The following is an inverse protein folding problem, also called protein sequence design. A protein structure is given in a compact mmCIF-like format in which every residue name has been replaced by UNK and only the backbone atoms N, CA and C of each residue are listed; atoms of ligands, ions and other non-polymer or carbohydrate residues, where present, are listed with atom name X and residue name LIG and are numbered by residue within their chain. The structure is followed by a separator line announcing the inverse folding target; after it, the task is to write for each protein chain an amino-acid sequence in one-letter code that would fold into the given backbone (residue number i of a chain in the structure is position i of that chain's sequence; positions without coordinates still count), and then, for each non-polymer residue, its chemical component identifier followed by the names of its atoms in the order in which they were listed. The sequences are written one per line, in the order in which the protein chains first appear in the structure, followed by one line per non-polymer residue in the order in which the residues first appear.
data_IF_057172074084
#
_entry.id   IF_057172074084
#
_cell.length_a   1.000
_cell.length_b   1.000
_cell.length_c   1.000
_cell.angle_alpha   90.00
_cell.angle_beta   90.00
_cell.angle_gamma   90.00
#
_symmetry.space_group_name_H-M   'P 1'
#
loop_
_entity.id
_entity.type
_entity.pdbx_description
1 polymer ?
#
# COMPACT_ATOMS: atom_id res chain seq x y z
N UNK A 1 -11.29 11.50 8.84
CA UNK A 1 -11.14 11.91 7.25
C UNK A 1 -10.16 12.90 6.91
N UNK A 2 -10.87 14.27 7.42
CA UNK A 2 -10.13 15.69 6.89
C UNK A 2 -8.75 15.22 7.43
N UNK A 3 -8.17 15.15 8.71
CA UNK A 3 -6.49 14.56 8.92
C UNK A 3 -5.91 13.91 7.31
N UNK A 4 -6.44 12.88 7.00
CA UNK A 4 -5.98 12.33 6.47
C UNK A 4 -6.03 12.73 4.97
N UNK A 5 -6.90 13.26 4.42
CA UNK A 5 -7.03 14.34 3.24
C UNK A 5 -6.00 15.41 3.13
N UNK A 6 -5.85 16.39 4.31
CA UNK A 6 -4.83 17.39 4.41
C UNK A 6 -3.68 16.89 4.35
N UNK A 7 -3.39 15.52 5.02
CA UNK A 7 -2.14 14.78 4.84
C UNK A 7 -1.80 14.56 3.31
N UNK A 8 -2.70 13.92 2.69
CA UNK A 8 -2.24 13.41 1.08
C UNK A 8 -1.89 14.84 0.35
N UNK A 9 -2.98 15.55 0.46
CA UNK A 9 -2.67 17.28 -0.66
C UNK A 9 -1.28 17.66 0.26
N UNK A 10 -0.78 17.28 1.15
CA UNK A 10 0.80 17.71 1.23
C UNK A 10 2.18 17.16 0.54
N UNK A 11 1.36 15.39 0.32
CA UNK A 11 2.16 14.07 0.27
C UNK A 11 2.36 14.02 -1.33
N UNK A 12 1.07 14.34 -2.01
CA UNK A 12 0.56 13.68 -3.56
C UNK A 12 1.27 14.99 -4.01
N UNK A 13 1.86 15.10 -5.05
CA UNK A 13 2.29 16.50 -6.10
C UNK A 13 1.38 16.62 -7.27
N UNK A 14 0.27 15.64 -7.34
CA UNK A 14 -1.35 15.58 -8.48
C UNK A 14 -2.47 15.93 -7.43
N UNK A 15 -2.28 16.24 -6.02
CA UNK A 15 -3.32 17.05 -5.25
C UNK A 15 -3.02 18.52 -5.32
N UNK A 16 -4.66 18.76 -6.46
CA UNK A 16 -5.02 20.54 -6.28
C UNK A 16 -5.57 21.27 -5.24
N UNK A 17 -6.27 20.31 -4.50
CA UNK A 17 -7.24 20.72 -3.76
C UNK A 17 -7.67 20.14 -2.83
N UNK A 18 -8.10 20.20 -1.27
CA UNK A 18 -8.89 19.35 -0.08
C UNK A 18 -9.91 18.83 -1.19
N UNK A 19 -10.92 19.70 -1.68
CA UNK A 19 -12.03 19.12 -1.73
C UNK A 19 -11.80 17.84 -3.15
N UNK A 20 -10.98 17.94 -4.21
CA UNK A 20 -10.52 16.60 -5.09
C UNK A 20 -10.40 15.56 -4.26
N UNK A 21 -9.02 15.90 -3.33
CA UNK A 21 -8.99 13.97 -2.55
C UNK A 21 -10.15 13.60 -1.74
N UNK A 22 -10.68 14.57 -1.42
CA UNK A 22 -11.91 13.88 -0.43
C UNK A 22 -13.11 13.38 -1.62
N UNK A 23 -13.26 14.01 -2.82
CA UNK A 23 -14.41 13.74 -3.35
C UNK A 23 -13.67 12.32 -4.30
N UNK A 24 -12.80 12.40 -4.93
CA UNK A 24 -12.24 11.50 -5.86
C UNK A 24 -11.37 10.88 -5.84
N UNK A 25 -10.35 10.57 -4.80
CA UNK A 25 -9.13 9.62 -4.20
C UNK A 25 -9.71 8.58 -3.86
N UNK A 26 -9.70 7.52 -4.76
CA UNK A 26 -10.21 5.53 -4.27
C UNK A 26 -9.48 5.57 -2.96
N UNK A 27 -8.67 5.99 -2.42
CA UNK A 27 -7.90 5.32 -1.01
C UNK A 27 -8.53 5.88 -0.45
N UNK A 28 -9.06 7.14 -0.10
CA UNK A 28 -9.69 7.87 0.65
C UNK A 28 -10.87 7.45 0.63
N UNK A 29 -11.95 7.10 -0.08
CA UNK A 29 -13.21 6.89 -0.34
C UNK A 29 -13.11 5.31 0.17
N UNK A 30 -12.39 4.66 -0.03
CA UNK A 30 -11.94 3.15 0.70
C UNK A 30 -12.11 3.33 2.05
N UNK A 31 -11.13 4.02 2.61
CA UNK A 31 -10.55 4.27 4.13
C UNK A 31 -11.69 4.81 4.71
N UNK A 32 -12.83 5.63 3.96
CA UNK A 32 -14.04 5.83 4.44
C UNK A 32 -15.11 4.95 4.80
N UNK A 33 -14.86 4.08 4.04
CA UNK A 33 -15.90 2.63 4.05
C UNK A 33 -15.95 1.94 5.01
N UNK A 34 -13.99 1.56 4.78
CA UNK A 34 -13.66 0.92 6.18
C UNK A 34 -13.88 1.28 7.53
N UNK A 35 -13.75 2.44 7.65
CA UNK A 35 -14.14 2.91 9.13
C UNK A 35 -15.41 2.98 9.52
N UNK A 36 -16.49 2.92 8.56
CA UNK A 36 -18.20 2.35 9.18
C UNK A 36 -17.86 0.96 9.03
N UNK A 37 -17.57 0.07 8.16
CA UNK A 37 -17.49 -1.05 8.15
C UNK A 37 -16.76 -2.31 9.27
N UNK A 38 -15.65 -1.40 9.73
CA UNK A 38 -15.29 -2.07 11.43
C UNK A 38 -15.40 -0.90 11.90
N UNK A 39 -16.50 -0.26 12.03
CA UNK A 39 -17.43 -0.02 13.53
C UNK A 39 -18.41 -1.03 13.82
N UNK A 40 -18.88 -1.08 12.35
CA UNK A 40 -20.11 -2.57 12.52
C UNK A 40 -19.70 -4.05 12.69
N UNK A 41 -18.68 -3.92 12.19
CA UNK A 41 -17.88 -5.16 13.07
C UNK A 41 -17.31 -5.49 14.42
N UNK A 42 -16.89 -4.57 14.69
CA UNK A 42 -16.59 -4.33 16.16
C UNK A 42 -17.86 -4.02 16.88
N UNK A 43 -18.92 -3.74 16.78
CA UNK A 43 -20.65 -4.03 17.33
C UNK A 43 -21.08 -5.69 17.24
N UNK A 44 -19.94 -6.37 16.44
CA UNK A 44 -20.84 -7.92 16.27
C UNK A 44 -21.55 -7.96 14.71
N UNK A 45 -22.23 -6.85 13.78
CA UNK A 45 -22.49 -6.84 12.79
C UNK A 45 -22.37 -6.82 11.48
N UNK A 46 -21.64 -8.30 11.66
CA UNK A 46 -20.35 -8.62 10.77
C UNK A 46 -21.30 -8.62 9.02
N UNK A 47 -22.37 -9.29 9.28
CA UNK A 47 -23.19 -9.26 8.02
C UNK A 47 -23.15 -7.99 6.95
N UNK A 48 -23.29 -7.19 8.46
CA UNK A 48 -23.33 -5.26 7.73
C UNK A 48 -21.96 -4.85 7.04
N UNK A 49 -20.96 -5.22 8.10
CA UNK A 49 -19.88 -5.02 8.22
C UNK A 49 -19.43 -5.68 6.67
N UNK A 50 -19.51 -6.74 6.33
CA UNK A 50 -19.36 -7.35 5.00
C UNK A 50 -19.44 -6.84 3.54
N UNK A 51 -21.25 -6.81 3.88
CA UNK A 51 -21.62 -5.78 2.89
C UNK A 51 -21.59 -4.41 2.42
N UNK A 52 -20.91 -3.94 3.70
CA UNK A 52 -19.87 -2.73 3.58
C UNK A 52 -18.92 -2.18 2.79
N UNK A 53 -18.18 -3.78 3.30
CA UNK A 53 -16.49 -4.14 2.61
C UNK A 53 -16.53 -4.20 1.54
N UNK A 54 -17.77 -4.81 0.57
CA UNK A 54 -18.26 -5.56 -0.82
C UNK A 54 -18.39 -4.78 -1.91
N UNK A 55 -19.12 -3.26 -0.94
CA UNK A 55 -19.26 -2.82 -1.83
C UNK A 55 -18.28 -1.32 -2.15
N UNK A 56 -17.90 -1.27 -0.79
CA UNK A 56 -16.29 -0.48 -1.13
C UNK A 56 -15.86 -1.29 -2.06
N UNK A 57 -15.38 -2.37 -2.09
CA UNK A 57 -14.45 -2.96 -2.75
C UNK A 57 -14.84 -2.73 -4.81
N UNK A 58 -15.92 -3.04 -4.63
CA UNK A 58 -16.91 -2.71 -6.06
C UNK A 58 -16.49 -1.15 -6.28
N UNK A 59 -16.85 -0.32 -5.55
CA UNK A 59 -16.93 1.35 -6.51
C UNK A 59 -15.57 2.12 -6.20
N UNK A 60 -14.60 1.54 -5.95
CA UNK A 60 -13.22 1.75 -5.78
C UNK A 60 -11.84 0.91 -5.85
N UNK A 61 -12.53 -0.02 -6.36
CA UNK A 61 -11.32 -1.79 -6.46
C UNK A 61 -10.20 -1.32 -5.43
N UNK A 62 -10.72 -1.51 -4.22
CA UNK A 62 -9.85 -1.39 -2.91
C UNK A 62 -10.20 -2.98 -1.92
N UNK A 63 -9.84 -3.40 -1.94
CA UNK A 63 -10.36 -4.65 -0.63
C UNK A 63 -9.81 -4.50 0.54
N UNK A 64 -10.85 -4.46 1.69
CA UNK A 64 -10.03 -3.57 3.26
C UNK A 64 -11.44 -4.64 3.89
N UNK A 65 -10.89 -5.94 4.68
CA UNK A 65 -11.37 -6.43 5.64
C UNK A 65 -12.29 -5.84 6.57
N UNK A 66 -13.09 -5.47 7.16
CA UNK A 66 -13.78 -4.98 8.28
C UNK A 66 -12.54 -5.04 9.76
N UNK A 67 -12.42 -6.21 9.75
CA UNK A 67 -11.71 -6.58 11.23
C UNK A 67 -10.02 -6.19 11.04
N UNK A 68 -9.48 -5.54 10.14
CA UNK A 68 -8.11 -4.68 10.02
C UNK A 68 -8.09 -3.77 10.78
N UNK A 69 -7.21 -3.42 11.73
CA UNK A 69 -6.54 -2.57 12.39
C UNK A 69 -5.86 -1.10 11.30
N UNK A 70 -6.42 -0.10 11.20
CA UNK A 70 -5.48 0.70 10.45
C UNK A 70 -5.75 1.84 11.19
N UNK A 71 -4.41 2.60 11.17
CA UNK A 71 -4.18 3.92 11.59
C UNK A 71 -4.61 5.29 10.74
N UNK A 72 -4.02 6.32 11.84
CA UNK A 72 -4.00 7.41 10.94
C UNK A 72 -3.82 8.11 9.76
N UNK A 73 -3.97 8.79 9.13
CA UNK A 73 -3.05 9.74 7.65
C UNK A 73 -2.42 8.36 6.62
N UNK A 74 -3.24 7.12 6.62
CA UNK A 74 -2.72 6.22 6.03
C UNK A 74 -3.09 6.85 4.55
N UNK A 75 -2.41 6.74 3.41
CA UNK A 75 -2.34 7.19 1.89
C UNK A 75 -2.29 5.91 1.21
N UNK A 76 -3.63 5.49 0.42
CA UNK A 76 -3.71 4.44 -0.40
C UNK A 76 -3.46 5.35 -1.50
N UNK A 77 -2.37 5.15 -2.43
CA UNK A 77 -2.47 5.98 -3.77
C UNK A 77 -2.30 5.06 -4.77
N UNK A 78 -3.51 5.70 -5.98
CA UNK A 78 -3.94 4.60 -6.92
C UNK A 78 -5.42 3.68 -6.54
N UNK A 79 -4.58 3.18 -5.67
CA UNK A 79 -5.09 1.76 -4.44
C UNK A 79 -5.91 0.77 -5.40
N UNK A 80 -6.26 1.08 -6.98
CA UNK A 80 -7.03 -0.44 -7.76
C UNK A 80 -6.02 -1.93 -7.22
N UNK A 81 -6.87 -2.38 -6.74
CA UNK A 81 -6.08 -4.04 -6.88
C UNK A 81 -5.51 -4.27 -5.26
N UNK A 82 -5.76 -3.24 -4.48
CA UNK A 82 -4.99 -3.40 -2.87
C UNK A 82 -5.80 -3.94 -2.72
N UNK A 83 -5.32 -4.88 -1.79
CA UNK A 83 -5.97 -5.92 -0.63
C UNK A 83 -5.07 -6.45 0.73
N UNK A 84 -6.35 -5.79 1.38
CA UNK A 84 -5.95 -5.75 2.72
C UNK A 84 -6.66 -6.83 3.74
N UNK A 85 -5.83 -7.83 4.30
CA UNK A 85 -6.73 -9.62 4.87
C UNK A 85 -7.24 -9.03 6.64
N UNK A 86 -7.86 -9.20 7.32
CA UNK A 86 -8.60 -9.18 8.40
C UNK A 86 -7.93 -9.11 9.43
N UNK A 87 -6.89 -9.81 9.68
CA UNK A 87 -5.68 -9.46 10.54
C UNK A 87 -4.24 -8.64 10.30
N UNK A 88 -4.47 -7.75 9.52
CA UNK A 88 -3.37 -6.86 9.02
C UNK A 88 -3.77 -5.98 10.08
N UNK A 89 -2.56 -5.37 10.56
CA UNK A 89 -2.52 -3.97 11.28
C UNK A 89 -1.42 -3.00 10.51
N UNK A 90 -1.68 -1.70 10.45
CA UNK A 90 -1.58 -0.94 9.40
C UNK A 90 -1.50 0.22 10.14
N UNK A 91 -0.03 1.01 10.40
CA UNK A 91 -0.08 2.15 11.86
C UNK A 91 -0.17 3.73 10.77
N UNK A 92 -0.01 4.39 11.52
CA UNK A 92 0.40 5.76 11.29
C UNK A 92 1.09 6.43 9.79
N UNK A 93 0.66 6.91 9.41
CA UNK A 93 1.33 8.15 8.28
C UNK A 93 2.00 6.57 7.00
N UNK A 94 1.85 5.25 6.99
CA UNK A 94 1.89 4.59 6.09
C UNK A 94 1.46 5.00 4.64
N UNK A 95 2.10 4.38 3.23
CA UNK A 95 2.23 4.66 2.07
C UNK A 95 1.84 3.53 1.70
N UNK A 96 0.54 2.78 0.94
CA UNK A 96 0.23 2.10 0.17
C UNK A 96 -0.01 2.47 -1.25
N UNK A 97 0.53 1.55 -2.45
CA UNK A 97 0.53 2.20 -3.88
C UNK A 97 -0.45 0.79 -4.37
N UNK A 98 -0.88 1.20 -5.64
CA UNK A 98 -2.13 0.11 -6.07
C UNK A 98 -0.99 -1.66 -6.12
N UNK A 99 -2.21 -2.06 -6.28
CA UNK A 99 -2.21 -3.65 -6.17
C UNK A 99 -1.36 -4.44 -5.38
N UNK A 100 -1.12 -3.51 -4.20
CA UNK A 100 -0.58 -4.25 -2.91
C UNK A 100 -1.54 -4.91 -2.26
N UNK A 101 -0.79 -6.63 -1.99
CA UNK A 101 -1.91 -7.57 -1.06
C UNK A 101 -1.17 -7.26 0.26
N UNK A 102 -1.32 -7.32 1.31
CA UNK A 102 -1.49 -7.68 2.74
C UNK A 102 -2.15 -8.84 3.11
N UNK A 103 -1.61 -10.08 2.79
CA UNK A 103 -2.08 -11.27 2.60
C UNK A 103 -1.73 -12.42 4.00
N UNK A 104 -2.39 -13.04 3.86
CA UNK A 104 -1.84 -14.65 4.61
C UNK A 104 -1.18 -15.31 3.59
N UNK A 105 -0.19 -15.95 4.58
CA UNK A 105 0.59 -17.05 3.57
C UNK A 105 -0.08 -18.54 3.79
N UNK A 106 -0.69 -18.79 4.63
CA UNK A 106 -1.34 -20.12 5.05
C UNK A 106 -2.82 -19.70 5.49
N UNK A 107 -3.57 -20.82 5.58
CA UNK A 107 -4.54 -20.85 6.84
C UNK A 107 -4.49 -21.25 7.99
N UNK A 108 -4.36 -20.35 8.65
CA UNK A 108 -4.21 -21.00 9.92
C UNK A 108 -5.17 -19.59 11.01
N UNK A 109 -5.43 -20.49 12.02
CA UNK A 109 -6.52 -19.76 12.87
C UNK A 109 -5.75 -18.76 13.84
N UNK A 110 -6.42 -17.14 14.29
CA UNK A 110 -5.57 -16.06 14.65
C UNK A 110 -5.15 -15.45 13.26
N UNK A 111 -3.63 -14.54 14.14
CA UNK A 111 -3.13 -13.40 13.33
C UNK A 111 -2.22 -14.02 12.64
N UNK A 112 -2.58 -13.35 11.02
CA UNK A 112 -1.40 -14.44 9.90
C UNK A 112 -1.27 -13.14 8.79
N UNK A 113 -1.89 -12.15 9.14
CA UNK A 113 -1.39 -10.89 7.98
C UNK A 113 -0.31 -9.98 8.44
N UNK A 114 0.09 -9.03 7.79
CA UNK A 114 1.09 -8.33 7.94
C UNK A 114 1.07 -7.24 9.46
N UNK A 115 2.10 -6.86 9.90
CA UNK A 115 2.05 -5.75 10.53
C UNK A 115 3.31 -4.60 10.12
N UNK A 116 2.20 -3.43 9.86
CA UNK A 116 2.98 -2.56 8.89
C UNK A 116 3.27 -1.27 9.21
N UNK A 117 4.21 -0.93 10.24
CA UNK A 117 4.79 -0.09 11.08
C UNK A 117 4.69 1.38 10.76
N UNK A 118 4.73 2.35 11.33
CA UNK A 118 4.31 3.86 11.08
C UNK A 118 5.12 4.60 9.86
N UNK A 119 4.73 5.19 9.22
CA UNK A 119 5.62 5.77 7.97
C UNK A 119 6.26 5.08 6.72
N UNK A 120 6.10 3.24 6.99
CA UNK A 120 6.40 2.43 5.85
C UNK A 120 5.37 3.06 4.61
N UNK A 121 6.64 2.56 3.14
CA UNK A 121 6.61 2.72 1.58
C UNK A 121 6.41 1.69 1.44
N UNK A 122 4.97 1.04 0.58
CA UNK A 122 4.98 -0.03 0.11
C UNK A 122 4.38 0.34 -1.22
N UNK A 123 5.49 -0.11 -2.24
CA UNK A 123 5.47 -0.20 -3.54
C UNK A 123 4.50 -0.65 -4.09
N UNK A 124 3.96 -0.23 -5.52
CA UNK A 124 2.96 -0.77 -6.61
C UNK A 124 2.85 -2.25 -6.48
N UNK A 125 2.03 -3.03 -6.41
CA UNK A 125 1.93 -4.36 -6.92
C UNK A 125 2.90 -5.66 -5.79
N UNK A 126 3.11 -4.83 -4.86
CA UNK A 126 4.09 -5.35 -3.84
C UNK A 126 3.33 -6.57 -2.79
N UNK A 127 3.80 -7.92 -2.26
CA UNK A 127 3.18 -8.88 -2.06
C UNK A 127 3.71 -9.01 -0.50
N UNK A 128 2.57 -8.69 0.36
CA UNK A 128 3.38 -8.58 1.76
C UNK A 128 2.81 -9.86 2.30
N UNK A 129 3.68 -11.26 2.87
CA UNK A 129 2.25 -12.46 2.83
C UNK A 129 2.88 -13.43 4.13
N UNK A 130 1.92 -13.43 5.19
CA UNK A 130 1.83 -13.44 6.47
C UNK A 130 2.05 -12.94 7.81
N UNK A 131 2.29 -13.51 8.64
CA UNK A 131 2.86 -12.97 10.10
C UNK A 131 4.13 -12.23 9.94
N UNK A 132 4.47 -11.08 9.47
CA UNK A 132 5.58 -11.04 9.10
C UNK A 132 5.50 -9.42 9.54
N UNK A 133 6.56 -8.03 10.30
CA UNK A 133 6.68 -7.24 10.38
C UNK A 133 7.50 -6.13 9.31
N UNK A 134 7.14 -5.15 8.81
CA UNK A 134 7.74 -4.10 7.89
C UNK A 134 7.58 -2.94 8.98
N UNK A 135 9.34 -2.64 8.76
CA UNK A 135 9.69 -1.90 10.40
C UNK A 135 9.30 -0.57 10.02
N UNK A 136 9.31 0.54 10.47
CA UNK A 136 9.02 2.10 10.57
C UNK A 136 9.81 2.75 9.62
N UNK A 137 9.48 3.50 8.94
CA UNK A 137 9.90 4.38 8.08
C UNK A 137 11.07 2.88 6.86
N UNK A 138 10.24 1.80 6.50
CA UNK A 138 11.07 1.22 5.50
C UNK A 138 10.10 1.28 4.12
N UNK A 139 11.04 1.28 3.46
CA UNK A 139 10.47 0.92 1.97
C UNK A 139 10.60 -0.31 1.29
N UNK A 140 9.55 -0.51 0.97
CA UNK A 140 9.35 -1.88 -0.24
C UNK A 140 8.98 -1.32 -1.44
N UNK A 141 9.93 -2.15 -2.66
CA UNK A 141 10.11 -1.64 -3.88
C UNK A 141 8.81 -2.34 -4.13
N UNK A 142 8.38 -1.95 -5.90
CA UNK A 142 7.03 -2.35 -6.85
C UNK A 142 7.76 -3.70 -6.67
N UNK A 143 6.47 -4.15 -7.09
CA UNK A 143 6.77 -5.66 -7.14
C UNK A 143 7.08 -7.18 -6.93
N UNK A 144 7.74 -6.39 -5.51
CA UNK A 144 8.35 -7.13 -4.33
C UNK A 144 7.97 -8.26 -3.57
N UNK A 145 8.19 -9.49 -3.50
CA UNK A 145 7.42 -10.29 -2.91
C UNK A 145 8.14 -10.32 -1.37
N UNK A 146 7.65 -10.14 -0.07
CA UNK A 146 8.05 -9.66 0.91
C UNK A 146 7.54 -11.24 1.69
N UNK A 147 8.46 -12.06 2.26
CA UNK A 147 8.06 -13.44 3.47
C UNK A 147 8.93 -12.70 4.41
N UNK A 148 9.47 -11.92 4.74
CA UNK A 148 9.99 -12.27 6.44
C UNK A 148 9.98 -10.47 6.67
N UNK A 149 10.49 -10.63 8.05
CA UNK A 149 10.34 -9.11 8.72
C UNK A 149 10.95 -8.45 8.18
N UNK A 150 11.39 -6.33 8.16
CA UNK A 150 11.66 -5.76 7.81
C UNK A 150 12.43 -5.02 8.73
N UNK A 151 13.88 -4.64 9.09
CA UNK A 151 13.50 -3.66 9.96
C UNK A 151 13.70 -2.39 9.64
N UNK A 152 13.92 -1.88 11.00
CA UNK A 152 13.51 -0.07 10.70
C UNK A 152 13.77 0.49 9.54
N UNK A 153 13.72 1.40 9.17
CA UNK A 153 14.35 2.28 8.13
C UNK A 153 14.98 1.60 6.68
N UNK A 154 14.56 0.20 6.50
CA UNK A 154 15.37 -0.71 5.55
C UNK A 154 14.75 -0.38 3.99
N UNK A 155 15.17 -0.35 3.41
CA UNK A 155 14.44 -0.63 1.75
C UNK A 155 14.59 -2.36 1.64
N UNK A 156 13.55 -3.15 1.04
CA UNK A 156 13.51 -4.19 0.47
C UNK A 156 13.34 -4.33 -0.79
N UNK A 157 13.65 -4.74 -2.14
CA UNK A 157 13.18 -5.05 -3.18
C UNK A 157 13.39 -6.89 -3.62
N UNK A 158 12.69 -7.20 -4.59
CA UNK A 158 12.92 -8.33 -5.52
C UNK A 158 11.49 -9.51 -5.07
N UNK A 159 11.89 -10.55 -5.53
CA UNK A 159 10.78 -11.50 -5.45
C UNK A 159 12.41 -12.64 -5.05
N UNK A 160 12.34 -13.79 -4.42
CA UNK A 160 11.94 -12.99 -2.89
C UNK A 160 12.72 -11.68 -2.35
N UNK A 161 11.70 -10.77 -1.91
CA UNK A 161 12.34 -9.51 -1.31
C UNK A 161 13.89 -9.77 -0.40
N UNK A 162 14.99 -8.56 -1.03
CA UNK A 162 16.37 -8.56 0.02
C UNK A 162 16.16 -7.36 0.15
N UNK A 163 16.94 -7.02 1.04
CA UNK A 163 17.90 -5.83 1.93
C UNK A 163 18.67 -4.99 0.83
N UNK A 164 18.23 -4.15 -0.15
CA UNK A 164 19.32 -3.41 -0.53
C UNK A 164 20.37 -2.63 0.51
N UNK A 165 21.43 -2.56 0.35
CA UNK A 165 22.16 -1.39 0.84
C UNK A 165 21.63 0.08 0.09
N UNK A 166 21.81 1.23 0.35
CA UNK A 166 22.09 1.84 -0.48
C UNK A 166 22.77 2.01 -1.85
N UNK A 167 22.37 1.73 -2.87
CA UNK A 167 23.17 1.47 -4.19
C UNK A 167 23.82 2.77 -4.36
N UNK A 168 25.40 2.95 -4.37
CA UNK A 168 25.63 4.29 -4.99
C UNK A 168 24.94 4.33 -5.96
N UNK A 169 24.75 5.98 -6.54
CA UNK A 169 24.04 6.18 -7.54
C UNK A 169 24.82 5.96 -8.79
N UNK A 170 25.37 5.29 -9.03
CA UNK A 170 26.36 4.84 -10.44
C UNK A 170 25.47 5.26 -11.48
N UNK A 171 25.73 6.50 -11.71
CA UNK A 171 25.30 7.14 -12.97
C UNK A 171 25.97 6.01 -14.73
N UNK A 172 25.21 5.18 -15.40
CA UNK A 172 25.74 4.74 -16.24
C UNK A 172 25.75 5.87 -17.26
N UNK A 173 26.67 6.32 -17.56
CA UNK A 173 26.63 7.17 -19.23
C UNK A 173 26.54 6.13 -20.10
N UNK A 174 25.32 6.12 -20.75
CA UNK A 174 24.79 5.37 -22.00
C UNK A 174 25.20 6.33 -22.97
N UNK A 175 26.51 5.82 -23.69
CA UNK A 175 26.75 6.57 -24.94
C UNK A 175 26.23 5.80 -26.48
N UNK A 176 25.11 6.68 -27.03
CA UNK A 176 24.19 6.24 -28.03
C UNK A 176 25.85 6.27 -29.49
N UNK A 177 26.22 5.14 -30.28
CA UNK A 177 27.02 5.55 -31.38
C UNK A 177 25.24 5.06 -32.51
N UNK A 178 24.93 6.24 -33.28
CA UNK A 178 24.50 6.56 -34.47
C UNK A 178 25.25 5.93 -35.22
N UNK A 179 25.39 5.14 -35.81
CA UNK A 179 26.14 4.43 -37.23
C UNK A 179 25.18 4.95 -37.99
N UNK A 180 25.26 6.27 -37.97
CA UNK A 180 24.99 6.37 -39.78
C UNK A 180 25.26 6.05 -41.13
N UNK A 181 25.21 5.18 -41.60
CA UNK A 181 25.57 4.61 -42.81
C UNK A 181 25.13 5.71 -43.88
N UNK A 182 25.89 6.66 -44.33
CA UNK A 182 25.40 7.45 -45.48
C UNK A 182 25.82 6.58 -46.86
N UNK A 183 24.51 5.96 -47.39
CA UNK A 183 24.48 5.34 -48.77
C UNK A 183 24.93 6.58 -49.53
N UNK A 184 25.96 6.51 -50.19
CA UNK A 184 26.56 7.20 -51.49
C UNK A 184 25.76 6.92 -53.03
N UNK A 185 25.01 8.03 -53.23
CA UNK A 185 24.56 7.69 -54.55
C UNK A 185 25.56 8.26 -55.55
#
# INVERSE_FOLDING_TARGET
MFQTARSILKRDPAAHSLLEVLLTYPGIRALFWYRIAHFMAFHRLYTIAGFLSQHAAKVTGISISPEAKIGKRVFIDHGIGVVIGATAVIEDDVTILHGVTLGARRAVEGRRHPYVKKGAFIGANAQLLGTITIGAFSKVGAGAIVLNNVADKTTVVGNPARTVNKLPAKVINVTFTTNTSTTKN
#
